data_IF_355643537181
#
_entry.id   IF_355643537181
#
_cell.length_a   1.000
_cell.length_b   1.000
_cell.length_c   1.000
_cell.angle_alpha   90.00
_cell.angle_beta   90.00
_cell.angle_gamma   90.00
#
_symmetry.space_group_name_H-M   'P 1'
#
loop_
_entity.id
_entity.type
_entity.pdbx_description
1 polymer ?
#
# COMPACT_ATOMS: atom_id res chain seq x y z
N UNK A 1 11.57 27.69 10.92
CA UNK A 1 11.41 26.58 10.50
C UNK A 1 10.48 24.95 11.44
N UNK A 2 9.20 25.13 11.18
CA UNK A 2 8.20 24.19 11.84
C UNK A 2 8.96 22.82 11.74
N UNK A 3 9.43 22.01 12.68
CA UNK A 3 9.47 20.32 12.43
C UNK A 3 8.52 19.85 12.06
N UNK A 4 7.97 19.89 10.80
CA UNK A 4 7.12 18.93 10.62
C UNK A 4 7.06 17.41 11.27
N UNK A 5 6.00 17.17 11.87
CA UNK A 5 5.70 15.87 12.24
C UNK A 5 5.86 14.70 11.82
N UNK A 6 6.14 13.21 12.79
CA UNK A 6 6.48 11.92 11.83
C UNK A 6 4.71 11.44 11.60
N UNK A 7 3.82 11.64 10.30
CA UNK A 7 3.10 11.05 10.35
C UNK A 7 3.22 9.53 10.31
N UNK A 8 2.48 8.57 10.79
CA UNK A 8 2.07 6.96 10.54
C UNK A 8 1.10 6.69 9.36
N UNK A 9 1.05 5.79 8.79
CA UNK A 9 0.02 6.04 7.71
C UNK A 9 -0.27 4.31 7.80
N UNK A 10 -1.52 4.11 8.49
CA UNK A 10 -2.10 2.67 7.89
C UNK A 10 -2.98 2.61 7.43
N UNK A 11 -3.19 1.46 6.73
CA UNK A 11 -4.19 1.46 5.95
C UNK A 11 -5.32 0.95 5.84
N UNK A 12 -6.44 0.55 6.26
CA UNK A 12 -7.95 0.47 6.47
C UNK A 12 -8.05 -0.50 5.18
N UNK A 13 -8.55 -1.51 5.79
CA UNK A 13 -9.04 -2.85 4.98
C UNK A 13 -10.42 -3.31 5.71
N UNK A 14 -11.53 -2.71 4.72
CA UNK A 14 -13.07 -3.18 5.15
C UNK A 14 -12.91 -4.67 4.93
N UNK A 15 -13.48 -5.21 5.63
CA UNK A 15 -13.54 -7.06 6.20
C UNK A 15 -15.01 -7.51 6.79
N UNK A 16 -15.91 -8.22 5.62
CA UNK A 16 -17.20 -9.24 6.27
C UNK A 16 -16.29 -9.87 7.01
N UNK A 17 -15.72 -10.67 7.00
CA UNK A 17 -14.85 -11.98 8.19
C UNK A 17 -13.62 -11.29 8.79
N UNK A 18 -13.56 -10.29 9.82
CA UNK A 18 -12.78 -9.85 10.98
C UNK A 18 -11.32 -11.00 11.11
N UNK A 19 -12.08 -12.56 11.45
CA UNK A 19 -11.08 -12.98 12.20
C UNK A 19 -10.76 -13.86 11.25
N UNK A 20 -11.64 -14.33 9.78
CA UNK A 20 -10.95 -15.18 8.75
C UNK A 20 -10.14 -14.15 8.47
N UNK A 21 -9.85 -12.78 7.87
CA UNK A 21 -8.88 -12.18 7.78
C UNK A 21 -7.37 -11.47 8.72
N UNK A 22 -7.98 -11.68 9.67
CA UNK A 22 -6.88 -11.52 10.65
C UNK A 22 -5.92 -12.89 10.52
N UNK A 23 -6.76 -14.35 10.55
CA UNK A 23 -5.66 -15.31 10.22
C UNK A 23 -5.32 -15.65 8.96
N UNK A 24 -5.98 -15.12 7.78
CA UNK A 24 -4.73 -15.16 6.67
C UNK A 24 -3.92 -14.27 7.07
N UNK A 25 -3.96 -13.46 7.40
CA UNK A 25 -3.01 -12.33 7.51
C UNK A 25 -1.91 -12.63 8.55
N UNK A 26 -1.91 -13.20 9.04
CA UNK A 26 -0.94 -14.38 10.41
C UNK A 26 -0.32 -15.18 9.97
N UNK A 27 -1.38 -16.02 9.38
CA UNK A 27 -0.79 -17.68 8.64
C UNK A 27 -0.02 -17.15 7.55
N UNK A 28 -0.53 -16.38 6.33
CA UNK A 28 0.64 -16.25 5.12
C UNK A 28 1.64 -15.28 5.10
N UNK A 29 1.10 -13.84 5.92
CA UNK A 29 2.25 -12.89 5.97
C UNK A 29 3.30 -12.73 7.57
N UNK A 30 2.71 -13.34 8.21
CA UNK A 30 2.76 -13.04 9.53
C UNK A 30 2.76 -12.32 10.29
N UNK A 31 1.63 -11.44 9.86
CA UNK A 31 1.29 -10.35 10.92
C UNK A 31 0.42 -10.77 12.26
N UNK A 32 0.94 -10.31 13.77
CA UNK A 32 0.33 -10.21 14.66
C UNK A 32 -0.58 -8.94 15.08
N UNK A 33 -1.37 -9.42 16.24
CA UNK A 33 -2.12 -8.26 16.79
C UNK A 33 -1.60 -7.17 17.49
N UNK A 34 -1.67 -5.90 16.93
CA UNK A 34 -0.96 -4.86 17.59
C UNK A 34 -1.39 -4.52 18.71
N UNK A 35 -0.10 -4.42 19.84
CA UNK A 35 -0.66 -4.10 21.26
C UNK A 35 -1.40 -2.63 21.06
N UNK A 36 -2.35 -2.05 21.87
CA UNK A 36 -2.98 -0.97 22.38
C UNK A 36 -4.07 -0.71 21.22
N UNK A 37 -3.94 -1.89 20.36
CA UNK A 37 -5.12 -1.31 18.88
C UNK A 37 -5.62 -1.97 18.84
N UNK A 38 -6.82 -2.49 19.17
CA UNK A 38 -8.42 -3.62 19.20
C UNK A 38 -8.36 -4.03 17.44
N UNK A 39 -7.93 -3.33 16.96
CA UNK A 39 -8.64 -3.38 15.39
C UNK A 39 -7.48 -3.57 14.35
N UNK A 40 -5.90 -3.53 15.08
CA UNK A 40 -4.98 -3.19 14.20
C UNK A 40 -3.88 -4.55 14.21
N UNK A 41 -3.00 -4.98 12.95
CA UNK A 41 -2.11 -6.05 13.29
C UNK A 41 -0.95 -5.08 12.52
N UNK A 42 0.39 -5.80 13.13
CA UNK A 42 1.33 -5.92 12.73
C UNK A 42 2.25 -6.97 12.10
N UNK A 43 3.27 -6.43 11.45
CA UNK A 43 4.29 -7.11 10.64
C UNK A 43 5.67 -6.15 10.53
N UNK A 44 6.91 -6.61 11.35
CA UNK A 44 7.41 -5.31 11.97
C UNK A 44 6.85 -4.04 11.82
N UNK A 45 7.65 -2.84 11.31
CA UNK A 45 7.03 -1.98 11.23
C UNK A 45 5.57 -1.33 9.98
N UNK A 46 5.25 -2.49 9.50
CA UNK A 46 3.93 -2.33 9.08
C UNK A 46 2.74 -2.50 9.64
N UNK A 47 1.53 -1.78 9.55
CA UNK A 47 0.57 -1.88 10.45
C UNK A 47 -0.83 -1.99 9.26
N UNK A 48 -1.69 -2.28 9.70
CA UNK A 48 -3.16 -2.87 9.45
C UNK A 48 -4.12 -2.62 10.00
N UNK A 49 -5.29 -1.82 9.55
CA UNK A 49 -6.31 -1.90 10.52
C UNK A 49 -7.41 -2.99 9.49
N UNK A 50 -8.17 -3.59 10.66
CA UNK A 50 -9.17 -4.47 9.87
C UNK A 50 -10.60 -3.38 10.44
N UNK A 51 -11.33 -2.93 9.53
CA UNK A 51 -12.20 -2.04 9.80
C UNK A 51 -13.64 -3.30 9.33
N UNK A 52 -14.68 -3.09 9.58
CA UNK A 52 -16.19 -3.87 9.56
C UNK A 52 -16.61 -3.33 7.70
N UNK A 53 -16.77 -4.43 7.19
CA UNK A 53 -17.73 -3.91 5.57
C UNK A 53 -18.97 -3.21 5.95
N UNK A 54 -19.29 -2.38 5.31
CA UNK A 54 -20.69 -2.00 5.15
C UNK A 54 -21.37 -3.55 4.34
N UNK A 55 -23.15 -2.72 4.40
CA UNK A 55 -23.79 -4.01 3.68
C UNK A 55 -23.68 -3.79 2.20
N UNK A 56 -22.90 -2.66 1.75
CA UNK A 56 -22.52 -3.30 -0.06
C UNK A 56 -21.17 -2.28 0.00
N UNK A 57 -20.35 -2.98 0.35
CA UNK A 57 -19.03 -2.38 0.67
C UNK A 57 -18.35 -2.08 -0.79
N UNK A 58 -17.60 -0.81 -1.03
CA UNK A 58 -17.21 -0.49 -2.12
C UNK A 58 -15.79 0.03 -1.60
N UNK A 59 -14.57 -0.40 -2.57
CA UNK A 59 -13.24 -0.17 -2.79
C UNK A 59 -12.92 1.08 -2.97
N UNK A 60 -12.19 1.19 -1.77
CA UNK A 60 -11.60 2.82 -1.66
C UNK A 60 -10.39 2.96 -3.17
N UNK A 61 -9.50 3.87 -3.32
CA UNK A 61 -8.91 4.39 -3.84
C UNK A 61 -7.15 3.06 -4.14
N UNK A 62 -7.22 2.85 -2.71
CA UNK A 62 -6.02 2.15 -3.08
C UNK A 62 -5.67 0.88 -3.47
N UNK A 63 -4.87 0.48 -4.40
CA UNK A 63 -4.56 -0.72 -5.27
C UNK A 63 -3.83 -1.81 -4.11
N UNK A 64 -2.81 -1.86 -3.64
CA UNK A 64 -1.78 -2.47 -2.97
C UNK A 64 -1.49 -2.10 -1.51
N UNK A 65 -1.51 -3.13 -0.42
CA UNK A 65 0.54 -3.02 0.51
C UNK A 65 1.11 -3.53 0.18
N UNK A 66 2.06 -3.22 0.21
CA UNK A 66 3.33 -4.04 -0.55
C UNK A 66 4.30 -3.99 1.21
N UNK A 67 5.01 -4.83 1.11
CA UNK A 67 5.62 -5.70 1.58
C UNK A 67 6.98 -5.76 1.75
N UNK A 68 7.79 -4.87 2.36
CA UNK A 68 9.26 -5.39 1.75
C UNK A 68 9.72 -6.51 2.42
N UNK A 69 10.46 -7.49 1.50
CA UNK A 69 11.37 -8.52 1.31
C UNK A 69 13.10 -8.82 0.99
N UNK A 70 13.68 -9.52 1.41
CA UNK A 70 15.26 -9.29 0.93
C UNK A 70 15.26 -10.21 -0.04
N UNK A 71 14.83 -11.56 0.29
CA UNK A 71 14.96 -12.23 -1.33
C UNK A 71 13.43 -13.03 -1.18
N UNK A 72 13.28 -12.22 -2.64
CA UNK A 72 11.51 -12.56 -2.87
C UNK A 72 10.92 -13.82 -3.20
N UNK A 73 12.15 -14.99 -3.64
CA UNK A 73 12.03 -15.86 -3.99
C UNK A 73 11.94 -16.73 -2.82
N UNK A 74 12.43 -16.94 -2.00
CA UNK A 74 11.74 -16.92 -0.42
C UNK A 74 11.15 -17.04 0.66
N UNK A 75 10.99 -15.76 0.17
CA UNK A 75 9.51 -14.92 0.78
C UNK A 75 8.54 -15.78 -0.05
N UNK A 76 8.13 -15.61 -1.11
CA UNK A 76 7.00 -16.35 -2.06
C UNK A 76 7.00 -17.93 -1.88
N UNK A 77 8.25 -18.70 -1.91
CA UNK A 77 8.41 -19.92 -1.18
C UNK A 77 7.63 -20.39 -0.06
N UNK A 78 7.96 -19.78 1.05
CA UNK A 78 7.45 -19.28 2.63
C UNK A 78 5.83 -19.33 2.59
N UNK A 79 5.45 -17.97 2.00
CA UNK A 79 4.04 -17.74 1.61
C UNK A 79 3.65 -19.02 0.71
N UNK A 80 4.06 -19.32 -0.11
CA UNK A 80 3.03 -20.08 -0.97
C UNK A 80 2.53 -21.90 -0.17
N UNK A 81 3.76 -22.47 0.87
CA UNK A 81 3.70 -23.15 1.68
C UNK A 81 2.80 -22.69 2.82
N UNK A 82 2.54 -21.34 3.21
CA UNK A 82 1.22 -20.81 4.18
C UNK A 82 0.18 -20.97 3.45
N UNK A 83 0.10 -20.97 2.47
CA UNK A 83 -1.47 -21.30 1.55
C UNK A 83 -1.58 -19.63 0.58
N UNK A 84 -0.27 -19.15 0.42
CA UNK A 84 -0.90 -18.28 -0.89
C UNK A 84 -1.21 -18.22 -2.00
N UNK A 85 -2.03 -17.31 -2.69
CA UNK A 85 -2.48 -17.64 -3.69
C UNK A 85 -1.85 -16.56 -4.95
N UNK A 86 -1.32 -16.70 -6.27
CA UNK A 86 -1.29 -15.75 -6.87
C UNK A 86 -2.43 -14.67 -7.38
N UNK A 87 -2.15 -13.47 -7.21
CA UNK A 87 -2.92 -12.29 -7.96
C UNK A 87 -2.78 -12.35 -9.61
N UNK A 88 -4.40 -11.97 -10.17
CA UNK A 88 -4.42 -11.93 -11.65
C UNK A 88 -3.60 -11.31 -12.34
N UNK A 89 -2.66 -9.93 -11.86
CA UNK A 89 -1.59 -9.20 -12.26
C UNK A 89 -0.38 -9.47 -12.52
N UNK A 90 0.03 -11.02 -11.38
CA UNK A 90 1.30 -11.56 -11.53
C UNK A 90 1.33 -13.02 -11.45
N UNK A 91 0.66 -13.46 -12.89
CA UNK A 91 -0.46 -14.93 -13.23
C UNK A 91 1.07 -15.75 -12.80
N UNK A 92 2.13 -15.33 -13.70
CA UNK A 92 2.93 -16.23 -14.24
C UNK A 92 4.24 -16.30 -12.70
N UNK A 93 3.94 -15.18 -11.46
CA UNK A 93 4.99 -15.30 -10.63
C UNK A 93 5.65 -13.99 -10.68
N UNK A 94 7.08 -13.88 -9.73
CA UNK A 94 7.82 -12.34 -9.68
C UNK A 94 7.66 -11.53 -11.05
N UNK A 95 7.97 -10.30 -11.17
CA UNK A 95 8.42 -9.53 -12.38
C UNK A 95 9.86 -8.28 -11.48
N UNK A 96 9.74 -7.18 -12.42
CA UNK A 96 10.27 -6.72 -12.10
C UNK A 96 10.49 -5.15 -13.04
N UNK A 97 10.82 -4.25 -12.44
CA UNK A 97 11.00 -2.77 -12.72
C UNK A 97 12.42 -2.55 -12.39
N UNK A 98 13.03 -2.44 -13.44
CA UNK A 98 14.74 -1.98 -13.25
C UNK A 98 15.23 -0.22 -12.99
N UNK A 99 14.23 0.22 -13.14
CA UNK A 99 13.98 1.82 -13.52
C UNK A 99 13.88 2.31 -11.59
N UNK A 100 13.46 1.58 -11.06
CA UNK A 100 13.37 1.98 -9.23
C UNK A 100 14.73 1.86 -8.45
N UNK A 101 14.99 2.53 -7.91
CA UNK A 101 16.16 2.37 -6.76
C UNK A 101 17.98 2.80 -7.29
N UNK A 102 17.58 2.30 -8.52
CA UNK A 102 18.93 2.56 -9.17
C UNK A 102 19.06 0.97 -9.88
N UNK A 103 19.22 0.36 -9.12
CA UNK A 103 19.12 -1.20 -9.32
C UNK A 103 18.12 -2.14 -9.46
N UNK A 104 16.50 -1.50 -9.83
CA UNK A 104 15.83 -2.23 -9.65
C UNK A 104 14.88 -2.58 -8.68
N UNK A 105 13.49 -3.39 -8.50
CA UNK A 105 12.79 -3.82 -7.71
C UNK A 105 12.43 -5.15 -8.38
N UNK A 106 12.17 -6.12 -7.77
CA UNK A 106 11.62 -7.72 -7.81
C UNK A 106 10.37 -7.45 -7.07
N UNK A 107 9.24 -7.81 -7.66
CA UNK A 107 8.22 -7.82 -7.50
C UNK A 107 6.81 -8.94 -7.98
N UNK A 108 6.04 -9.51 -6.33
CA UNK A 108 5.14 -10.55 -6.83
C UNK A 108 3.97 -9.77 -6.17
N UNK A 109 2.46 -9.68 -6.89
CA UNK A 109 1.37 -10.04 -6.08
C UNK A 109 0.64 -11.09 -5.50
N UNK A 110 -0.30 -10.75 -4.27
CA UNK A 110 -0.76 -12.13 -3.71
C UNK A 110 -2.12 -11.62 -3.11
N UNK A 111 -2.95 -12.88 -3.11
CA UNK A 111 -4.57 -12.83 -2.53
C UNK A 111 -4.33 -12.57 -1.17
N UNK A 112 -4.74 -11.39 -0.58
CA UNK A 112 -4.66 -11.02 0.74
C UNK A 112 -6.27 -11.54 1.07
N UNK A 113 -6.92 -11.22 2.28
CA UNK A 113 -8.16 -11.15 2.47
C UNK A 113 -9.14 -10.80 1.85
N UNK A 114 -10.30 -11.42 1.56
CA UNK A 114 -11.37 -11.16 0.99
C UNK A 114 -11.02 -10.78 -0.88
N UNK A 115 -9.90 -10.63 -1.37
CA UNK A 115 -9.10 -10.62 -2.32
C UNK A 115 -8.25 -9.32 -2.52
N UNK A 116 -8.29 -8.89 -1.30
CA UNK A 116 -7.26 -7.36 -1.23
C UNK A 116 -5.52 -7.65 -1.85
N UNK A 117 -5.35 -7.02 -2.67
CA UNK A 117 -3.94 -6.99 -3.36
C UNK A 117 -2.33 -6.78 -2.10
N UNK A 118 -1.76 -7.92 -1.86
CA UNK A 118 -0.48 -7.61 -1.19
C UNK A 118 0.09 -8.26 -2.14
N UNK A 119 1.14 -6.85 -2.02
CA UNK A 119 2.99 -7.31 -2.82
C UNK A 119 3.63 -7.85 -1.47
N UNK A 120 4.38 -8.59 -2.53
CA UNK A 120 6.25 -9.04 -1.82
C UNK A 120 6.69 -7.79 -2.80
N UNK A 121 7.83 -7.11 -2.71
CA UNK A 121 9.11 -6.42 -2.68
C UNK A 121 10.22 -6.50 -2.55
N UNK A 122 11.32 -6.96 -3.48
CA UNK A 122 12.64 -6.89 -2.81
C UNK A 122 12.86 -5.14 -3.76
N UNK A 123 14.04 -4.89 -3.47
CA UNK A 123 15.57 -3.79 -3.73
C UNK A 123 16.49 -4.64 -3.88
N UNK A 124 16.43 -4.47 -5.59
CA UNK A 124 17.71 -5.28 -6.00
C UNK A 124 18.84 -4.30 -5.56
N UNK A 125 20.35 -4.88 -5.57
CA UNK A 125 21.63 -4.14 -5.42
C UNK A 125 21.50 -3.32 -4.65
N UNK A 126 20.52 -2.82 -3.75
CA UNK A 126 20.49 -2.00 -2.45
C UNK A 126 21.28 -2.46 -1.04
N UNK A 127 21.83 -2.16 0.01
CA UNK A 127 22.45 -2.37 1.12
C UNK A 127 21.17 -3.31 1.52
N UNK A 128 21.75 -4.07 3.14
CA UNK A 128 21.06 -5.05 3.76
C UNK A 128 19.88 -4.14 4.29
N UNK A 129 18.24 -4.64 4.65
CA UNK A 129 17.44 -3.70 4.88
C UNK A 129 17.57 -4.57 6.52
N UNK A 130 17.86 -4.27 7.50
CA UNK A 130 17.10 -4.97 9.49
C UNK A 130 15.50 -4.53 9.44
N UNK A 131 14.90 -5.97 9.78
CA UNK A 131 13.60 -6.01 10.48
C UNK A 131 12.66 -6.10 9.59
N UNK A 132 12.94 -7.03 8.63
CA UNK A 132 12.30 -7.48 7.34
C UNK A 132 11.29 -8.88 7.77
N UNK A 133 10.08 -9.18 7.52
CA UNK A 133 9.55 -8.50 6.32
C UNK A 133 8.69 -7.13 7.12
N UNK A 134 8.48 -6.38 6.54
CA UNK A 134 7.90 -4.72 7.07
C UNK A 134 7.47 -3.72 6.07
N UNK A 135 7.30 -2.82 6.40
CA UNK A 135 6.37 -1.71 5.19
C UNK A 135 7.70 -1.46 4.34
N UNK A 136 7.17 -1.70 2.92
CA UNK A 136 7.60 -1.08 1.80
C UNK A 136 6.79 0.39 1.76
N UNK A 137 5.91 0.12 0.84
CA UNK A 137 5.10 1.09 0.37
C UNK A 137 2.82 0.43 0.74
N UNK A 138 2.44 2.09 0.17
CA UNK A 138 1.00 1.64 0.04
C UNK A 138 0.74 2.46 -1.47
N UNK A 139 0.11 1.22 -2.36
CA UNK A 139 0.15 1.73 -3.96
C UNK A 139 -1.39 3.03 -4.16
N UNK A 140 -1.60 3.50 -4.87
CA UNK A 140 -2.15 4.34 -4.82
C UNK A 140 -2.91 5.23 -6.20
N UNK A 141 -2.96 4.13 -7.46
CA UNK A 141 -3.38 4.72 -8.39
C UNK A 141 -4.45 6.13 -8.29
N UNK A 142 -3.66 6.74 -9.53
CA UNK A 142 -4.08 8.34 -9.42
C UNK A 142 -4.70 8.41 -11.09
N UNK A 143 -5.99 9.33 -11.10
CA UNK A 143 -6.02 9.72 -12.54
C UNK A 143 -5.80 11.42 -12.71
N UNK A 144 -5.17 12.44 -11.13
CA UNK A 144 -4.59 13.42 -11.51
C UNK A 144 -3.12 13.18 -10.66
N UNK A 145 -1.90 12.78 -11.11
CA UNK A 145 -1.12 12.88 -10.13
C UNK A 145 -0.55 13.87 -9.52
N UNK A 146 -0.86 15.49 -10.03
CA UNK A 146 -0.26 16.32 -9.05
C UNK A 146 -0.95 16.56 -8.76
N UNK A 147 -2.69 16.47 -8.17
CA UNK A 147 -3.73 16.73 -7.12
C UNK A 147 -2.78 16.17 -6.28
N UNK A 148 -2.58 14.42 -5.81
CA UNK A 148 -3.00 13.47 -4.98
C UNK A 148 -1.56 13.74 -4.44
N UNK A 149 -0.54 13.93 -5.11
CA UNK A 149 0.57 14.41 -4.62
C UNK A 149 0.48 16.00 -3.72
N UNK A 150 -0.07 16.63 -4.13
CA UNK A 150 -0.36 18.08 -3.54
C UNK A 150 -1.11 17.43 -2.14
N UNK A 151 -1.85 16.78 -2.69
CA UNK A 151 -2.42 16.71 -1.32
C UNK A 151 -2.00 15.97 0.00
N UNK A 152 -1.02 15.06 -0.59
CA UNK A 152 -0.21 14.20 0.58
C UNK A 152 0.96 15.39 1.05
N UNK A 153 1.43 15.91 0.24
CA UNK A 153 2.45 16.96 0.51
C UNK A 153 1.60 18.02 1.58
N UNK A 154 0.32 18.28 1.65
CA UNK A 154 -0.34 19.19 2.41
C UNK A 154 -0.55 18.72 3.98
N UNK A 155 -0.63 16.94 4.17
CA UNK A 155 -0.38 16.32 5.00
C UNK A 155 0.60 15.67 5.50
N UNK A 156 1.81 16.77 4.66
CA UNK A 156 3.16 16.78 5.82
C UNK A 156 3.93 15.74 5.13
N UNK A 157 3.84 14.97 4.39
CA UNK A 157 4.52 13.70 3.51
C UNK A 157 5.45 14.59 2.67
N UNK A 158 6.88 14.23 1.97
CA UNK A 158 7.51 14.38 1.33
C UNK A 158 8.06 13.39 0.42
N UNK A 159 7.89 14.47 -0.69
CA UNK A 159 8.64 13.14 -2.38
C UNK A 159 9.91 12.93 -2.23
N UNK A 160 10.26 11.68 -1.75
CA UNK A 160 11.71 11.38 -2.24
C UNK A 160 12.09 10.66 -3.55
N UNK A 161 10.61 10.09 -4.37
CA UNK A 161 11.86 9.72 -5.68
C UNK A 161 10.31 10.15 -6.72
N UNK A 162 10.96 9.93 -7.94
CA UNK A 162 10.00 10.61 -9.03
C UNK A 162 10.29 9.92 -10.42
N UNK A 163 9.80 8.93 -10.83
CA UNK A 163 9.80 7.62 -12.25
C UNK A 163 8.41 8.14 -13.09
N UNK A 164 9.33 8.02 -14.34
CA UNK A 164 8.29 7.68 -15.63
C UNK A 164 8.80 6.56 -16.11
N UNK A 165 7.69 5.89 -16.50
CA UNK A 165 7.71 4.47 -16.71
C UNK A 165 7.27 3.94 -18.06
N UNK A 166 8.15 4.17 -19.28
CA UNK A 166 7.93 4.39 -20.59
C UNK A 166 7.86 3.15 -21.03
N UNK A 167 6.17 2.72 -21.20
CA UNK A 167 5.82 1.17 -21.68
C UNK A 167 4.86 1.30 -23.41
N UNK A 168 4.50 0.25 -23.41
CA UNK A 168 4.08 0.00 -24.86
C UNK A 168 2.87 0.81 -24.69
N UNK A 169 1.65 1.10 -24.15
CA UNK A 169 0.83 1.86 -23.72
C UNK A 169 0.58 3.67 -23.24
N UNK A 170 2.33 3.53 -23.42
CA UNK A 170 2.19 4.72 -22.95
C UNK A 170 3.44 5.08 -21.40
N UNK A 171 3.66 6.51 -21.46
CA UNK A 171 4.02 6.73 -19.81
C UNK A 171 3.03 6.63 -18.36
N UNK A 172 3.54 5.60 -17.53
CA UNK A 172 2.92 5.60 -16.53
C UNK A 172 4.12 6.80 -15.48
N UNK A 173 3.58 7.65 -14.85
CA UNK A 173 4.14 8.35 -13.85
C UNK A 173 4.03 8.07 -12.46
N UNK A 174 5.26 7.83 -11.60
CA UNK A 174 5.44 7.47 -10.46
C UNK A 174 5.64 8.61 -9.79
N UNK A 175 5.26 8.65 -8.37
CA UNK A 175 5.80 9.22 -7.54
C UNK A 175 6.29 8.87 -6.07
N UNK A 176 6.89 8.59 -5.25
CA UNK A 176 7.16 8.37 -3.47
C UNK A 176 7.06 9.34 -2.93
N UNK A 177 6.12 9.58 -1.92
CA UNK A 177 5.96 10.45 -0.98
C UNK A 177 6.35 9.56 0.86
N UNK A 178 7.10 10.35 1.17
CA UNK A 178 7.36 9.58 2.75
C UNK A 178 7.15 10.20 3.96
N UNK A 179 6.76 9.35 5.00
CA UNK A 179 7.15 10.40 6.67
C UNK A 179 7.26 9.44 7.32
N UNK A 180 8.71 9.73 7.46
CA UNK A 180 9.56 9.13 8.80
C UNK A 180 9.78 7.65 7.52
N UNK A 181 9.53 6.56 8.03
CA UNK A 181 9.61 5.61 7.66
C UNK A 181 8.52 4.29 6.42
N UNK A 182 7.17 5.48 6.91
CA UNK A 182 6.36 4.85 6.06
C UNK A 182 5.99 5.93 4.62
N UNK A 183 5.69 5.25 3.65
CA UNK A 183 5.69 5.48 2.22
C UNK A 183 4.72 5.35 1.62
N UNK A 184 4.25 6.38 0.89
CA UNK A 184 3.09 5.56 -0.55
C UNK A 184 3.24 5.98 -2.17
N UNK A 185 3.68 4.92 -2.84
CA UNK A 185 3.50 5.16 -4.17
C UNK A 185 2.25 5.94 -4.79
N UNK A 186 2.38 6.80 -5.61
CA UNK A 186 1.19 7.23 -6.54
C UNK A 186 1.39 6.77 -8.11
N UNK A 187 0.46 6.25 -8.74
CA UNK A 187 0.84 5.89 -10.20
C UNK A 187 -0.02 6.42 -10.56
N UNK A 188 0.21 6.66 -11.93
CA UNK A 188 -0.63 7.27 -13.00
C UNK A 188 -0.30 6.91 -14.31
N UNK A 189 -0.73 5.36 -14.22
CA UNK A 189 -1.26 5.11 -15.88
C UNK A 189 -1.75 6.23 -16.90
N UNK A 190 -1.36 5.37 -18.16
CA UNK A 190 -2.16 6.56 -19.49
C UNK A 190 -3.69 6.42 -19.55
N UNK A 191 -3.97 5.39 -19.15
CA UNK A 191 -5.19 4.88 -18.80
C UNK A 191 -6.54 5.21 -17.90
N UNK A 192 -5.67 6.01 -17.15
CA UNK A 192 -6.52 6.37 -15.89
C UNK A 192 -6.23 8.37 -16.24
N UNK A 193 -5.42 8.19 -16.95
CA UNK A 193 -5.15 10.00 -16.67
C UNK A 193 -6.74 11.40 -16.78
N UNK A 194 -6.87 11.78 -16.28
CA UNK A 194 -7.97 12.51 -16.42
C UNK A 194 -9.25 11.83 -16.84
N UNK A 195 -9.54 10.66 -15.82
CA UNK A 195 -10.66 9.84 -16.32
C UNK A 195 -11.54 9.84 -14.47
N UNK A 196 -12.96 9.54 -14.98
CA UNK A 196 -13.23 9.35 -12.96
C UNK A 196 -13.19 7.55 -13.12
N UNK A 197 -12.56 7.41 -11.90
CA UNK A 197 -12.43 6.04 -11.48
C UNK A 197 -14.27 5.89 -11.43
N UNK A 198 -14.17 4.14 -11.95
CA UNK A 198 -15.49 3.39 -11.82
C UNK A 198 -15.45 2.88 -10.33
N UNK A 199 -16.41 2.92 -9.23
CA UNK A 199 -16.83 2.05 -8.29
C UNK A 199 -16.70 0.92 -8.63
N UNK A 200 -15.14 0.59 -7.78
CA UNK A 200 -15.43 -1.33 -7.51
C UNK A 200 -16.14 -1.82 -6.27
N UNK A 201 -16.57 -2.98 -6.86
CA UNK A 201 -17.34 -3.16 -5.84
C UNK A 201 -16.52 -4.47 -5.11
N UNK A 202 -16.86 -4.86 -3.94
CA UNK A 202 -16.27 -5.87 -2.93
C UNK A 202 -15.84 -4.94 -1.60
N UNK A 203 -15.69 -3.58 -1.36
CA UNK A 203 -15.39 -3.00 -0.55
C UNK A 203 -13.97 -3.91 0.51
N UNK A 204 -13.15 -3.62 -0.14
CA UNK A 204 -11.50 -3.65 -0.10
C UNK A 204 -10.82 -2.34 0.04
N UNK A 205 -9.48 -2.41 0.78
CA UNK A 205 -9.02 -0.85 0.90
C UNK A 205 -9.81 0.17 0.98
N UNK A 206 -10.24 0.30 2.41
CA UNK A 206 -11.00 1.62 2.57
C UNK A 206 -10.82 3.21 2.45
N UNK A 207 -9.82 2.90 2.81
CA UNK A 207 -8.63 4.24 3.26
C UNK A 207 -7.92 4.06 4.12
N UNK A 208 -7.19 5.46 4.24
CA UNK A 208 -5.89 5.36 4.99
C UNK A 208 -6.30 6.22 6.45
N UNK A 209 -5.56 5.95 8.17
CA UNK A 209 -5.49 6.39 8.81
C UNK A 209 -4.03 6.90 8.69
N UNK A 210 -4.48 8.48 9.52
CA UNK A 210 -2.89 8.92 9.62
C UNK A 210 -3.05 9.04 11.25
N UNK A 211 -1.65 8.88 11.92
CA UNK A 211 -1.56 9.45 13.12
C UNK A 211 -0.66 10.34 13.34
N UNK A 212 -0.44 11.26 14.17
CA UNK A 212 0.82 12.53 14.67
C UNK A 212 0.96 13.66 13.48
N UNK A 213 -0.20 13.29 12.14
CA UNK A 213 -0.89 14.40 11.79
C UNK A 213 -0.53 16.17 12.24
N UNK A 214 -0.04 17.34 11.75
CA UNK A 214 -0.04 18.41 12.59
C UNK A 214 -1.71 18.83 12.38
N UNK A 215 -2.52 18.75 11.74
CA UNK A 215 -3.39 19.31 11.65
C UNK A 215 -4.75 18.37 12.21
N UNK A 216 -5.95 19.17 12.63
CA UNK A 216 -6.73 18.98 13.67
C UNK A 216 -6.91 17.61 12.97
N UNK A 217 -7.91 16.22 13.68
CA UNK A 217 -8.52 15.16 14.01
C UNK A 217 -9.71 15.33 12.84
N UNK A 218 -10.00 14.05 12.36
CA UNK A 218 -11.42 14.19 11.42
C UNK A 218 -11.35 13.37 9.83
N UNK A 219 -12.51 13.13 9.23
CA UNK A 219 -12.21 12.94 7.77
C UNK A 219 -11.55 13.98 7.13
N UNK A 220 -11.00 13.74 5.92
CA UNK A 220 -10.42 14.26 4.56
C UNK A 220 -10.66 13.35 3.54
N UNK A 221 -10.84 14.27 2.06
CA UNK A 221 -11.31 13.16 1.15
C UNK A 221 -10.43 14.38 0.19
N UNK A 222 -9.22 13.25 -0.28
CA UNK A 222 -8.53 13.57 -1.30
C UNK A 222 -9.12 13.13 -2.83
N UNK A 223 -8.13 13.40 -3.46
CA UNK A 223 -8.49 13.63 -5.07
C UNK A 223 -9.07 11.48 -5.39
N UNK A 224 -9.87 11.32 -6.37
CA UNK A 224 -10.10 10.03 -6.91
C UNK A 224 -11.00 9.71 -5.56
N UNK A 225 -11.70 10.32 -4.69
CA UNK A 225 -12.63 10.02 -3.44
C UNK A 225 -11.68 9.55 -2.60
N UNK A 226 -10.27 9.29 -2.01
CA UNK A 226 -9.45 9.23 -1.57
C UNK A 226 -10.11 9.45 -0.09
N UNK A 227 -10.00 8.57 1.18
CA UNK A 227 -10.63 8.24 2.41
C UNK A 227 -9.14 8.23 3.40
N UNK A 228 -8.96 9.57 4.13
CA UNK A 228 -7.96 9.89 5.31
C UNK A 228 -8.39 10.30 6.30
N UNK A 229 -8.14 9.36 7.37
CA UNK A 229 -8.59 9.40 8.76
C UNK A 229 -7.42 10.12 9.88
N UNK A 230 -7.52 11.47 9.82
CA UNK A 230 -6.96 12.04 10.81
C UNK A 230 -6.69 11.38 12.35
N UNK A 231 -6.20 10.78 12.89
CA UNK A 231 -5.61 10.50 14.17
C UNK A 231 -5.36 10.87 15.10
#
# INVERSE_FOLDING_TARGET
MQRKGIVRIVPELAVRDREAAAGLLARVFGFAPLSGHEDMLSLGDQWIALVPAGPSPEHGVIDHLALAVDDLDAALRLARERGAVLEATTPDGPREIAEFWGSGVRYVFLEGPEGARIELCARLGGPPRSGLPGHDHIGIPCTDLAATEAFFLSLGLTQVAAVDLDRADGVTRVRFLTSGTDMVELYEPPALRGRRLAPRGGGLWHGLRLFGAAMGTGLRTGPDGLRVTLV
#
